data_IF_537334817084
#
_entry.id   IF_537334817084
#
_cell.length_a   1.000
_cell.length_b   1.000
_cell.length_c   1.000
_cell.angle_alpha   90.00
_cell.angle_beta   90.00
_cell.angle_gamma   90.00
#
_symmetry.space_group_name_H-M   'P 1'
#
loop_
_entity.id
_entity.type
_entity.pdbx_description
1 polymer ?
#
# COMPACT_ATOMS: atom_id res chain seq x y z
N UNK A 1 61.75 -23.96 11.44
CA UNK A 1 60.89 -23.06 10.52
C UNK A 1 59.70 -23.64 10.72
N UNK A 2 58.65 -23.04 11.33
CA UNK A 2 57.25 -23.14 11.46
C UNK A 2 56.82 -22.20 10.47
N UNK A 3 55.39 -22.43 9.63
CA UNK A 3 55.32 -21.58 8.56
C UNK A 3 53.73 -21.63 9.03
N UNK A 4 53.56 -20.37 9.69
CA UNK A 4 52.01 -19.94 10.48
C UNK A 4 51.84 -19.33 9.16
N UNK A 5 51.25 -19.68 7.82
CA UNK A 5 50.29 -19.55 6.85
C UNK A 5 48.50 -19.27 7.26
N UNK A 6 48.79 -18.28 8.52
CA UNK A 6 47.18 -18.02 9.05
C UNK A 6 46.02 -17.15 7.70
N UNK A 7 46.05 -18.11 6.63
CA UNK A 7 45.02 -17.18 5.90
C UNK A 7 43.66 -17.31 6.81
N UNK A 8 43.67 -15.62 7.25
CA UNK A 8 42.37 -14.87 7.83
C UNK A 8 41.73 -15.22 6.80
N UNK A 9 40.72 -16.35 7.06
CA UNK A 9 38.88 -16.11 6.72
C UNK A 9 38.34 -15.09 6.84
N UNK A 10 37.98 -14.06 5.66
CA UNK A 10 37.00 -12.64 6.03
C UNK A 10 36.08 -13.56 6.55
N UNK A 11 34.93 -13.08 7.52
CA UNK A 11 33.46 -14.05 7.92
C UNK A 11 33.05 -13.22 6.69
N UNK A 12 32.75 -14.50 6.00
CA UNK A 12 31.80 -14.91 4.91
C UNK A 12 30.55 -13.71 5.33
N UNK A 13 30.07 -12.53 4.75
CA UNK A 13 29.02 -11.95 5.12
C UNK A 13 28.03 -12.56 5.14
N UNK A 14 27.22 -12.81 6.45
CA UNK A 14 26.05 -13.72 6.37
C UNK A 14 24.93 -13.19 5.00
N UNK A 15 24.47 -14.12 4.17
CA UNK A 15 23.51 -13.93 3.17
C UNK A 15 22.16 -13.87 3.85
N UNK A 16 21.41 -12.89 3.64
CA UNK A 16 19.82 -12.76 4.17
C UNK A 16 18.74 -13.43 3.09
N UNK A 17 18.18 -14.67 3.24
CA UNK A 17 17.08 -15.16 2.38
C UNK A 17 16.09 -14.48 2.41
N UNK A 18 14.96 -14.16 1.44
CA UNK A 18 13.92 -13.42 1.53
C UNK A 18 13.25 -13.80 0.31
N UNK A 19 11.97 -15.17 1.81
CA UNK A 19 11.24 -15.98 0.58
C UNK A 19 9.90 -15.27 0.26
N UNK A 20 9.68 -14.56 -0.99
CA UNK A 20 8.48 -14.48 -1.81
C UNK A 20 9.03 -12.85 -1.83
N UNK A 21 8.39 -13.05 -3.44
CA UNK A 21 9.27 -11.38 -4.83
C UNK A 21 7.99 -10.75 -4.42
N UNK A 22 7.18 -10.47 -3.51
CA UNK A 22 5.74 -9.64 -3.59
C UNK A 22 6.07 -7.87 -3.44
N UNK A 23 5.39 -7.29 -2.92
CA UNK A 23 6.02 -5.92 -2.37
C UNK A 23 6.64 -5.86 -1.38
N UNK A 24 5.97 -6.83 -0.22
CA UNK A 24 6.65 -6.44 1.41
C UNK A 24 7.84 -7.16 1.25
N UNK A 25 8.42 -8.45 0.21
CA UNK A 25 10.13 -9.10 0.44
C UNK A 25 10.67 -7.74 -0.67
N UNK A 26 10.46 -7.46 -1.25
CA UNK A 26 11.04 -6.00 -2.39
C UNK A 26 11.46 -4.95 -1.30
N UNK A 27 10.39 -4.39 -0.94
CA UNK A 27 10.87 -3.31 0.00
C UNK A 27 11.77 -3.86 1.46
N UNK A 28 11.70 -5.12 2.22
CA UNK A 28 12.64 -5.39 2.94
C UNK A 28 13.86 -5.60 2.32
N UNK A 29 14.14 -7.02 1.17
CA UNK A 29 15.36 -6.61 0.32
C UNK A 29 15.99 -4.89 -0.21
N UNK A 30 15.35 -4.12 -0.31
CA UNK A 30 15.94 -2.60 -0.67
C UNK A 30 16.29 -2.35 0.29
N UNK A 31 15.60 -2.46 1.54
CA UNK A 31 16.21 -1.50 2.97
C UNK A 31 17.52 -2.76 3.55
N UNK A 32 17.76 -4.04 3.11
CA UNK A 32 18.47 -4.50 3.74
C UNK A 32 19.74 -4.53 2.50
N UNK A 33 19.48 -4.25 1.03
CA UNK A 33 20.71 -3.82 0.62
C UNK A 33 21.27 -2.43 0.54
N UNK A 34 20.41 -1.42 0.97
CA UNK A 34 21.09 0.20 1.32
C UNK A 34 21.82 0.32 2.83
N UNK A 35 21.59 -1.03 3.71
CA UNK A 35 21.72 -1.24 4.94
C UNK A 35 23.33 -2.36 4.39
N UNK A 36 24.04 -2.26 3.17
CA UNK A 36 25.00 -2.86 3.36
C UNK A 36 24.64 -4.74 3.66
N UNK A 37 23.70 -4.88 3.30
CA UNK A 37 23.59 -7.09 2.96
C UNK A 37 23.57 -7.50 2.35
N UNK A 38 24.04 -8.77 2.01
CA UNK A 38 23.80 -9.26 0.55
C UNK A 38 22.53 -10.09 1.09
N UNK A 39 21.35 -10.03 -0.01
CA UNK A 39 20.15 -10.56 -0.14
C UNK A 39 20.36 -11.18 -1.05
N UNK A 40 19.43 -12.33 -0.82
CA UNK A 40 18.69 -13.60 -1.97
C UNK A 40 17.38 -13.11 -1.79
N UNK A 41 16.16 -13.47 -3.05
CA UNK A 41 14.91 -13.27 -3.19
C UNK A 41 14.51 -14.48 -3.86
N UNK A 42 13.78 -14.98 -3.24
CA UNK A 42 13.59 -16.25 -3.82
C UNK A 42 12.18 -16.20 -4.31
N UNK A 43 11.39 -16.29 -4.80
CA UNK A 43 10.34 -16.94 -5.67
C UNK A 43 9.68 -17.69 -6.46
N UNK A 44 8.60 -18.03 -6.29
CA UNK A 44 8.07 -19.56 -6.57
C UNK A 44 7.61 -19.37 -8.54
N UNK A 45 6.99 -18.34 -8.56
CA UNK A 45 6.77 -17.52 -9.48
C UNK A 45 8.11 -16.89 -10.74
N UNK A 46 8.20 -16.77 -11.80
CA UNK A 46 9.28 -16.38 -12.66
C UNK A 46 8.59 -15.03 -12.92
N UNK A 47 7.51 -14.15 -12.06
CA UNK A 47 7.41 -13.01 -11.92
C UNK A 47 7.88 -12.43 -10.45
N UNK A 48 8.50 -10.95 -10.33
CA UNK A 48 8.51 -10.48 -8.80
C UNK A 48 6.82 -9.71 -9.36
N UNK A 49 6.57 -8.76 -7.77
CA UNK A 49 5.35 -8.17 -7.49
C UNK A 49 4.06 -9.02 -7.07
N UNK A 50 3.90 -10.11 -6.82
CA UNK A 50 3.40 -10.57 -6.36
C UNK A 50 2.05 -10.45 -6.75
N UNK A 51 0.81 -9.74 -5.79
CA UNK A 51 -0.41 -9.42 -6.24
C UNK A 51 -0.60 -8.11 -7.31
N UNK A 52 0.83 -7.42 -6.62
CA UNK A 52 0.72 -6.05 -7.47
C UNK A 52 1.43 -6.15 -9.22
N UNK A 53 1.29 -6.97 -9.50
CA UNK A 53 1.61 -7.21 -10.91
C UNK A 53 0.66 -7.53 -12.26
N UNK A 54 1.23 -7.44 -13.38
CA UNK A 54 0.32 -7.12 -14.68
C UNK A 54 1.01 -8.78 -15.35
N UNK A 55 0.03 -9.67 -16.39
CA UNK A 55 -0.02 -10.64 -17.06
C UNK A 55 -0.57 -10.49 -18.47
N UNK A 56 -0.33 -11.51 -19.36
CA UNK A 56 -0.43 -11.20 -20.56
C UNK A 56 -1.74 -12.13 -20.65
N UNK A 57 -2.77 -11.69 -21.32
CA UNK A 57 -4.13 -12.56 -21.14
C UNK A 57 -3.74 -13.72 -22.87
N UNK A 58 -3.70 -15.17 -22.56
CA UNK A 58 -3.42 -15.27 -23.09
C UNK A 58 -4.32 -16.01 -24.55
N UNK A 59 -6.15 -14.98 -24.31
CA UNK A 59 -6.79 -14.79 -25.47
C UNK A 59 -6.33 -13.76 -25.65
N UNK A 60 -6.22 -12.87 -25.56
CA UNK A 60 -6.55 -11.73 -26.39
C UNK A 60 -5.08 -10.72 -26.63
N UNK A 61 -3.40 -11.57 -26.13
CA UNK A 61 -2.20 -10.95 -25.60
C UNK A 61 -2.44 -9.82 -25.31
N UNK A 62 -3.57 -9.19 -24.57
CA UNK A 62 -3.46 -7.94 -24.34
C UNK A 62 -2.31 -7.72 -22.40
N UNK A 63 -1.64 -6.98 -22.10
CA UNK A 63 -1.25 -7.40 -20.78
C UNK A 63 -2.64 -6.44 -20.01
N UNK A 64 -2.71 -6.92 -18.90
CA UNK A 64 -3.94 -6.88 -17.76
C UNK A 64 -3.16 -6.59 -16.49
N UNK A 65 -2.91 -5.71 -16.04
CA UNK A 65 -3.41 -5.80 -14.28
C UNK A 65 -3.70 -6.94 -13.20
N UNK A 66 -3.53 -7.89 -12.67
CA UNK A 66 -3.65 -8.96 -11.85
C UNK A 66 -4.62 -8.34 -10.65
N UNK A 67 -5.06 -7.06 -10.49
CA UNK A 67 -6.09 -6.30 -9.91
C UNK A 67 -5.94 -4.59 -10.13
N UNK A 68 -6.73 -4.03 -9.63
CA UNK A 68 -6.62 -2.44 -9.96
C UNK A 68 -5.77 -1.87 -8.54
N UNK A 69 -4.63 -1.74 -9.04
CA UNK A 69 -3.70 -1.20 -8.24
C UNK A 69 -3.59 0.27 -7.70
N UNK A 70 -3.89 0.84 -6.64
CA UNK A 70 -4.49 2.43 -6.36
C UNK A 70 -3.84 2.37 -5.12
N UNK A 71 -2.70 3.24 -4.94
CA UNK A 71 -1.52 4.09 -3.90
C UNK A 71 -2.16 5.49 -3.40
N UNK A 72 -2.84 5.60 -2.17
CA UNK A 72 -3.20 6.59 -1.69
C UNK A 72 -1.36 7.35 -1.50
N UNK A 73 -2.11 8.68 -1.59
CA UNK A 73 -0.71 10.12 -1.07
C UNK A 73 -0.31 10.01 0.09
N UNK A 74 -0.95 9.13 0.82
CA UNK A 74 -0.20 9.20 2.50
C UNK A 74 0.24 7.39 2.64
N UNK A 75 0.43 6.62 1.70
CA UNK A 75 1.26 5.54 1.49
C UNK A 75 2.67 5.99 1.36
N UNK A 76 3.43 6.63 2.27
CA UNK A 76 4.34 6.99 2.54
C UNK A 76 5.59 6.42 2.39
N UNK A 77 5.82 4.96 2.71
CA UNK A 77 6.54 3.97 2.86
C UNK A 77 6.48 3.09 1.07
N UNK A 78 5.45 3.14 0.97
CA UNK A 78 5.39 2.95 -0.22
C UNK A 78 6.00 3.86 -1.52
N UNK A 79 5.59 4.78 -1.47
CA UNK A 79 6.18 6.02 -2.26
C UNK A 79 8.03 6.35 -2.13
N UNK A 80 8.36 5.93 -0.54
CA UNK A 80 9.89 5.69 -0.51
C UNK A 80 10.44 4.97 -0.77
N UNK A 81 9.93 3.64 -1.39
CA UNK A 81 10.17 2.50 -2.12
C UNK A 81 10.20 2.67 -3.43
N UNK A 82 9.47 3.76 -3.87
CA UNK A 82 9.46 3.51 -5.67
C UNK A 82 9.98 4.75 -5.67
N UNK A 83 10.72 5.59 -4.85
CA UNK A 83 11.76 6.91 -5.12
C UNK A 83 13.71 5.71 -5.08
N UNK A 84 12.89 4.84 -3.76
CA UNK A 84 14.59 4.38 -4.02
C UNK A 84 14.95 3.26 -5.00
N UNK A 85 13.79 2.45 -5.50
CA UNK A 85 13.76 2.27 -6.43
C UNK A 85 13.82 2.69 -8.29
N UNK A 86 13.50 4.37 -8.15
CA UNK A 86 13.91 4.89 -9.33
C UNK A 86 12.55 4.73 -10.08
N UNK A 87 11.40 4.25 -10.08
CA UNK A 87 10.32 3.45 -10.20
C UNK A 87 9.30 4.90 -10.43
N UNK A 88 9.46 6.30 -9.37
CA UNK A 88 8.09 6.97 -8.79
C UNK A 88 7.83 7.33 -10.13
N UNK A 89 8.34 8.05 -11.09
CA UNK A 89 7.78 8.39 -12.38
C UNK A 89 7.11 7.61 -13.30
N UNK A 90 6.63 6.48 -12.90
CA UNK A 90 6.06 5.87 -13.54
C UNK A 90 4.62 5.58 -12.74
N UNK A 91 4.14 6.31 -11.29
CA UNK A 91 3.10 6.37 -10.90
C UNK A 91 2.50 7.94 -11.35
N UNK A 92 1.15 8.00 -11.91
CA UNK A 92 0.36 9.05 -12.21
C UNK A 92 -0.62 9.45 -10.76
N UNK A 93 -0.71 10.68 -10.64
CA UNK A 93 -1.59 10.92 -9.63
C UNK A 93 -2.86 11.72 -9.77
N UNK A 94 -3.51 11.00 -9.33
CA UNK A 94 -4.94 11.37 -9.82
C UNK A 94 -4.92 12.13 -8.53
N UNK A 95 -6.06 13.57 -8.53
CA UNK A 95 -6.37 14.57 -7.48
C UNK A 95 -8.14 13.82 -7.41
N UNK A 96 -8.74 13.72 -8.34
CA UNK A 96 -10.26 13.25 -8.12
C UNK A 96 -10.22 11.38 -8.16
N UNK A 97 -11.05 11.00 -7.41
CA UNK A 97 -11.73 9.69 -7.41
C UNK A 97 -13.05 9.64 -7.91
N UNK A 98 -13.60 8.84 -8.95
CA UNK A 98 -14.68 9.08 -9.25
C UNK A 98 -15.57 7.37 -9.27
N UNK A 99 -16.27 8.28 -8.69
CA UNK A 99 -17.52 6.80 -7.89
C UNK A 99 -18.98 6.85 -9.19
N UNK A 100 -19.02 5.66 -9.17
CA UNK A 100 -20.49 5.18 -10.23
C UNK A 100 -21.19 4.29 -9.48
N UNK A 101 -22.56 5.29 -8.91
CA UNK A 101 -23.80 4.19 -8.68
C UNK A 101 -24.43 3.44 -9.39
N UNK A 102 -25.16 2.20 -8.99
CA UNK A 102 -25.68 1.41 -9.87
C UNK A 102 -26.62 1.81 -11.19
N UNK A 103 -27.25 2.80 -10.84
CA UNK A 103 -28.01 3.59 -11.62
C UNK A 103 -27.06 4.53 -13.01
N UNK A 104 -25.75 4.65 -12.72
CA UNK A 104 -24.83 4.91 -13.89
C UNK A 104 -24.53 6.22 -13.23
N UNK A 105 -24.97 7.36 -12.38
CA UNK A 105 -24.80 8.25 -11.98
C UNK A 105 -23.01 8.36 -10.90
N UNK A 106 -22.28 9.56 -11.88
CA UNK A 106 -21.12 9.78 -11.45
C UNK A 106 -21.02 10.84 -10.46
N UNK A 107 -20.62 10.36 -9.36
CA UNK A 107 -20.13 11.11 -8.41
C UNK A 107 -18.14 11.43 -8.16
N UNK A 108 -18.19 12.29 -7.84
CA UNK A 108 -16.83 12.90 -7.76
C UNK A 108 -15.88 13.50 -6.04
N UNK A 109 -15.28 12.94 -5.91
CA UNK A 109 -14.39 13.20 -4.66
C UNK A 109 -13.39 13.94 -4.60
N UNK A 110 -12.89 15.26 -4.70
CA UNK A 110 -11.79 15.80 -4.48
C UNK A 110 -11.58 16.29 -3.53
N UNK A 111 -10.06 16.45 -3.17
CA UNK A 111 -9.90 17.69 -1.72
C UNK A 111 -9.48 18.92 -1.89
N UNK A 112 -10.19 19.49 -1.03
CA UNK A 112 -10.08 21.77 -1.31
C UNK A 112 -8.63 21.95 -0.25
N UNK A 113 -8.12 22.28 -1.32
CA UNK A 113 -6.92 22.61 -1.26
C UNK A 113 -6.25 23.38 0.28
N UNK A 114 -7.11 24.03 0.39
CA UNK A 114 -7.06 25.19 1.84
C UNK A 114 -7.52 24.54 3.03
N UNK A 115 -8.03 23.25 3.19
CA UNK A 115 -8.80 22.90 4.34
C UNK A 115 -7.70 21.68 4.98
N UNK A 116 -7.96 21.48 6.40
CA UNK A 116 -6.56 20.65 6.98
C UNK A 116 -8.03 19.17 6.63
N UNK A 117 -7.06 18.06 6.92
CA UNK A 117 -7.70 16.94 6.90
C UNK A 117 -8.54 16.51 8.39
N UNK A 118 -10.06 16.44 8.44
CA UNK A 118 -10.22 15.23 7.33
C UNK A 118 -11.48 16.67 6.22
N UNK A 119 -11.59 17.82 6.74
CA UNK A 119 -12.27 18.79 6.20
C UNK A 119 -12.38 18.81 4.90
N UNK A 120 -11.21 18.84 4.16
CA UNK A 120 -10.50 19.27 3.06
C UNK A 120 -11.54 18.14 2.07
N UNK A 121 -12.26 17.00 2.37
CA UNK A 121 -12.93 16.13 1.63
C UNK A 121 -14.75 16.66 2.19
N UNK A 122 -14.47 17.07 3.06
CA UNK A 122 -15.95 17.50 3.04
C UNK A 122 -17.04 18.05 2.25
N UNK A 123 -16.56 19.38 1.54
CA UNK A 123 -17.68 19.33 0.25
C UNK A 123 -17.51 18.67 -0.83
N UNK A 124 -17.07 17.84 -0.90
CA UNK A 124 -17.09 16.97 -2.18
C UNK A 124 -17.68 15.63 -1.09
N UNK A 125 -17.81 15.04 -0.08
CA UNK A 125 -18.38 13.79 0.51
C UNK A 125 -19.78 14.36 0.22
N UNK A 126 -20.17 16.12 0.40
CA UNK A 126 -21.58 16.18 1.04
C UNK A 126 -22.18 15.99 -0.54
N UNK A 127 -21.95 16.08 -1.62
CA UNK A 127 -21.92 15.75 -2.87
C UNK A 127 -22.20 14.42 -3.54
N UNK A 128 -21.77 13.84 -3.15
CA UNK A 128 -21.95 12.26 -3.22
C UNK A 128 -23.55 11.57 -3.08
N UNK A 129 -24.51 11.51 -4.70
CA UNK A 129 -25.26 11.82 -5.07
C UNK A 129 -26.28 9.97 -4.72
N UNK A 130 -25.10 9.48 -4.24
CA UNK A 130 -25.76 7.43 -3.83
C UNK A 130 -25.76 7.40 -1.84
N UNK A 131 -25.54 8.78 -1.18
CA UNK A 131 -25.53 8.83 0.21
C UNK A 131 -27.08 9.37 0.23
N UNK A 132 -27.59 8.98 1.35
CA UNK A 132 -28.51 10.09 2.13
C UNK A 132 -27.92 10.71 3.34
N UNK A 133 -28.33 11.63 3.78
CA UNK A 133 -28.24 12.36 4.86
C UNK A 133 -27.62 11.77 5.94
N UNK A 134 -28.98 10.49 6.29
CA UNK A 134 -28.34 9.76 7.44
C UNK A 134 -27.58 8.79 7.29
N UNK A 135 -26.70 8.69 5.91
CA UNK A 135 -25.56 7.49 6.03
C UNK A 135 -24.47 8.25 5.86
N UNK A 136 -24.43 9.78 5.32
CA UNK A 136 -23.65 10.59 5.70
C UNK A 136 -23.24 10.93 7.27
N UNK A 137 -23.99 11.19 8.44
CA UNK A 137 -24.17 11.58 9.64
C UNK A 137 -23.41 10.02 9.88
N UNK A 138 -23.92 8.56 9.64
CA UNK A 138 -23.25 7.26 10.44
C UNK A 138 -21.68 7.08 9.38
N UNK A 139 -21.70 8.12 8.58
CA UNK A 139 -20.34 7.84 8.02
C UNK A 139 -19.03 8.59 9.12
N UNK A 140 -19.43 10.10 9.33
CA UNK A 140 -18.86 11.21 9.58
C UNK A 140 -18.81 10.14 11.16
N UNK A 141 -19.66 9.94 11.65
CA UNK A 141 -19.89 9.58 13.79
C UNK A 141 -18.76 8.55 13.18
N UNK A 142 -18.67 6.89 12.45
CA UNK A 142 -17.71 6.38 12.32
C UNK A 142 -16.47 6.68 12.65
N UNK A 143 -15.97 7.31 11.02
CA UNK A 143 -14.77 8.19 11.09
C UNK A 143 -14.57 8.97 12.28
N UNK A 144 -15.17 9.76 13.02
CA UNK A 144 -14.81 10.06 14.43
C UNK A 144 -14.60 9.12 15.65
N UNK A 145 -15.37 8.26 15.84
CA UNK A 145 -15.28 6.93 16.70
C UNK A 145 -13.82 6.31 16.18
N UNK A 146 -13.17 6.18 14.64
CA UNK A 146 -11.74 5.27 14.41
C UNK A 146 -11.14 6.54 14.54
N UNK A 147 -11.03 7.46 14.66
CA UNK A 147 -10.07 8.50 14.96
C UNK A 147 -10.26 8.52 16.73
N UNK A 148 -10.73 8.38 17.32
CA UNK A 148 -10.56 8.64 18.51
C UNK A 148 -10.13 7.33 19.29
N UNK A 149 -10.37 6.36 18.60
CA UNK A 149 -9.93 4.65 19.03
C UNK A 149 -8.18 3.87 18.78
N UNK A 150 -8.00 5.73 18.30
CA UNK A 150 -6.29 5.23 18.34
C UNK A 150 -5.57 5.02 19.65
N UNK A 151 -5.90 4.94 20.88
CA UNK A 151 -5.49 4.86 22.11
C UNK A 151 -6.36 3.68 22.91
N UNK A 152 -7.52 2.90 21.83
CA UNK A 152 -7.86 1.67 22.30
C UNK A 152 -6.51 0.32 22.67
N UNK A 153 -6.46 0.22 24.13
CA UNK A 153 -5.58 -1.02 24.29
C UNK A 153 -6.32 -2.06 23.31
N UNK A 154 -5.27 -2.76 23.08
CA UNK A 154 -5.78 -3.70 21.75
C UNK A 154 -6.15 -5.53 22.57
N UNK A 155 -6.57 -5.10 23.54
CA UNK A 155 -7.35 -5.81 24.58
C UNK A 155 -8.72 -6.38 24.23
N UNK A 156 -9.05 -5.55 23.38
CA UNK A 156 -10.73 -6.26 22.77
C UNK A 156 -10.55 -6.85 21.70
N UNK A 157 -11.03 -8.16 21.75
CA UNK A 157 -11.23 -9.56 20.41
C UNK A 157 -12.06 -8.77 19.50
N UNK A 158 -12.42 -7.70 19.33
CA UNK A 158 -14.04 -6.68 18.70
C UNK A 158 -13.40 -6.95 17.37
N UNK A 159 -14.48 -7.73 16.25
CA UNK A 159 -14.15 -8.21 15.17
C UNK A 159 -14.67 -6.70 14.65
N UNK A 160 -14.12 -6.06 13.40
CA UNK A 160 -14.70 -4.90 12.58
C UNK A 160 -16.11 -4.78 12.33
N UNK A 161 -17.11 -5.91 12.05
CA UNK A 161 -18.15 -5.93 11.82
C UNK A 161 -19.24 -6.01 13.56
N UNK A 162 -18.12 -6.46 15.06
CA UNK A 162 -19.09 -6.55 16.06
C UNK A 162 -19.26 -4.62 16.44
N UNK A 163 -17.61 -4.01 15.90
CA UNK A 163 -17.15 -2.68 16.75
C UNK A 163 -18.81 -1.68 15.41
N UNK A 164 -18.83 -2.09 14.34
CA UNK A 164 -19.74 -1.33 13.36
C UNK A 164 -21.25 -1.53 13.76
N UNK A 165 -21.34 -2.42 14.61
CA UNK A 165 -22.85 -2.30 14.96
C UNK A 165 -22.84 -1.95 16.48
N UNK A 166 -21.75 -1.20 17.49
CA UNK A 166 -21.74 -0.76 18.44
C UNK A 166 -21.69 0.91 18.16
#
# INVERSE_FOLDING_TARGET
MLNNDNLGSSPTAARIGIVGGGLAGLAAAVALVDAGQQVDVFESKSRLGGRATSFEDPRTNELIDNCQHVAMGCCTNFLDFCDRTSVRHLLRRDTKLHFFSSDGRRSDLSAVKCLPAPLHLGASFMRLSYLSFAERVRICRGLNRLAQSRNLDTKAELTIGAWLRA
#
